data_IF_989476661095
#
_entry.id   IF_989476661095
#
_cell.length_a   1.000
_cell.length_b   1.000
_cell.length_c   1.000
_cell.angle_alpha   90.00
_cell.angle_beta   90.00
_cell.angle_gamma   90.00
#
_symmetry.space_group_name_H-M   'P 1'
#
loop_
_entity.id
_entity.type
_entity.pdbx_description
1 polymer ?
#
# COMPACT_ATOMS: atom_id res chain seq x y z
N UNK A 1 -17.06 8.94 -24.10
CA UNK A 1 -15.84 8.85 -23.54
C UNK A 1 -16.23 10.03 -22.46
N UNK A 2 -16.51 9.62 -21.04
CA UNK A 2 -17.25 10.66 -19.69
C UNK A 2 -15.91 11.27 -19.09
N UNK A 3 -15.34 12.86 -19.60
CA UNK A 3 -15.04 13.45 -18.43
C UNK A 3 -15.49 13.61 -17.51
N UNK A 4 -15.16 12.28 -16.74
CA UNK A 4 -15.65 12.32 -15.23
C UNK A 4 -14.49 12.14 -14.03
N UNK A 5 -13.29 12.53 -14.52
CA UNK A 5 -12.35 12.77 -13.47
C UNK A 5 -11.36 14.73 -13.35
N UNK A 6 -12.18 15.42 -13.63
CA UNK A 6 -11.65 16.94 -13.52
C UNK A 6 -12.12 17.84 -12.04
N UNK A 7 -11.69 17.43 -11.03
CA UNK A 7 -12.07 17.80 -9.96
C UNK A 7 -9.95 18.97 -9.84
N UNK A 8 -10.16 20.17 -9.83
CA UNK A 8 -9.29 21.12 -9.55
C UNK A 8 -8.35 20.05 -8.81
N UNK A 9 -7.10 19.73 -8.58
CA UNK A 9 -6.05 19.69 -7.33
C UNK A 9 -6.11 20.89 -6.75
N UNK A 10 -5.78 21.07 -5.25
CA UNK A 10 -6.34 21.55 -4.01
C UNK A 10 -5.09 22.99 -4.43
N UNK A 11 -6.00 23.95 -4.72
CA UNK A 11 -5.30 25.42 -5.41
C UNK A 11 -4.19 25.46 -4.05
N UNK A 12 -3.39 26.34 -4.85
CA UNK A 12 -1.76 26.13 -3.77
C UNK A 12 -1.62 27.45 -3.17
N UNK A 13 -2.70 28.24 -3.05
CA UNK A 13 -2.93 29.67 -2.39
C UNK A 13 -3.86 29.10 -1.33
N UNK A 14 -4.70 28.08 -1.14
CA UNK A 14 -5.23 27.56 -0.17
C UNK A 14 -4.36 26.84 1.53
N UNK A 15 -2.89 26.58 0.54
CA UNK A 15 -2.07 26.11 1.35
C UNK A 15 -0.89 27.16 2.37
N UNK A 16 -0.97 26.59 3.95
CA UNK A 16 -0.33 27.85 4.09
C UNK A 16 0.92 27.88 3.87
N UNK A 17 1.49 29.31 3.84
CA UNK A 17 3.25 29.64 3.45
C UNK A 17 3.84 28.83 4.07
N UNK A 18 4.62 27.75 3.71
CA UNK A 18 5.87 26.63 3.88
C UNK A 18 6.65 26.34 2.98
N UNK A 19 8.00 26.41 3.35
CA UNK A 19 8.90 25.69 2.69
C UNK A 19 8.75 24.60 1.87
N UNK A 20 8.93 24.78 0.31
CA UNK A 20 8.86 23.80 -0.55
C UNK A 20 10.38 23.14 -0.99
N UNK A 21 10.51 21.82 -1.39
CA UNK A 21 8.64 21.22 -1.70
C UNK A 21 8.68 20.86 -0.54
N UNK A 22 7.26 20.07 -0.17
CA UNK A 22 6.65 20.24 0.60
C UNK A 22 5.39 18.53 0.59
N UNK A 23 5.27 18.09 1.19
CA UNK A 23 4.52 16.47 1.20
C UNK A 23 3.43 17.24 1.89
N UNK A 24 2.26 17.51 0.94
CA UNK A 24 0.76 17.70 1.35
C UNK A 24 -0.35 16.16 1.34
N UNK A 25 -1.34 16.79 2.08
CA UNK A 25 -2.28 15.50 2.46
C UNK A 25 -3.19 16.04 2.79
N UNK A 26 -4.63 15.32 2.75
CA UNK A 26 -5.83 15.96 2.28
C UNK A 26 -6.98 14.61 2.58
N UNK A 27 -7.27 15.11 4.15
CA UNK A 27 -7.27 13.98 5.20
C UNK A 27 -9.14 14.13 4.42
N UNK A 28 -10.43 14.97 4.28
CA UNK A 28 -11.32 14.59 3.86
C UNK A 28 -11.10 13.66 2.58
N UNK A 29 -10.21 13.76 1.44
CA UNK A 29 -10.02 12.98 0.45
C UNK A 29 -9.60 11.59 0.46
N UNK A 30 -9.07 11.05 1.74
CA UNK A 30 -8.64 10.38 2.11
C UNK A 30 -10.05 9.13 2.71
N UNK A 31 -10.84 9.91 3.29
CA UNK A 31 -12.25 9.62 3.90
C UNK A 31 -13.24 9.34 2.79
N UNK A 32 -13.47 10.46 1.59
CA UNK A 32 -13.97 9.74 0.87
C UNK A 32 -13.65 8.73 -0.23
N UNK A 33 -12.22 8.39 -0.26
CA UNK A 33 -11.43 7.00 -0.85
C UNK A 33 -11.60 6.10 0.01
N UNK A 34 -11.43 6.65 1.33
CA UNK A 34 -12.54 5.06 1.83
C UNK A 34 -13.49 4.67 1.63
N UNK A 35 -14.41 5.33 2.09
CA UNK A 35 -15.90 5.15 1.50
C UNK A 35 -16.37 4.36 0.12
N UNK A 36 -15.73 4.86 -0.84
CA UNK A 36 -15.89 4.49 -2.34
C UNK A 36 -15.22 2.74 -2.22
N UNK A 37 -13.69 3.19 -1.85
CA UNK A 37 -13.18 1.47 -1.89
C UNK A 37 -14.12 0.60 -0.94
N UNK A 38 -14.99 0.94 -0.21
CA UNK A 38 -15.32 0.23 1.06
C UNK A 38 -16.71 -0.26 0.37
N UNK A 39 -17.33 0.52 -0.37
CA UNK A 39 -18.55 0.47 -1.08
C UNK A 39 -17.99 -0.89 -2.37
N UNK A 40 -16.96 -0.33 -3.25
CA UNK A 40 -16.52 -1.28 -4.40
C UNK A 40 -16.32 -2.59 -3.79
N UNK A 41 -15.77 -2.56 -2.92
CA UNK A 41 -15.40 -4.52 -1.94
C UNK A 41 -16.46 -5.22 -1.53
N UNK A 42 -17.67 -4.39 -0.88
CA UNK A 42 -18.92 -4.99 -0.41
C UNK A 42 -18.46 -4.87 0.76
N UNK A 43 -18.13 -3.48 1.76
CA UNK A 43 -17.78 -3.44 3.06
C UNK A 43 -16.48 -2.79 3.32
N UNK A 44 -16.02 -2.04 4.77
CA UNK A 44 -14.98 -1.68 5.04
C UNK A 44 -14.39 -2.62 6.02
N UNK A 45 -15.09 -3.70 5.98
CA UNK A 45 -14.37 -4.96 7.15
C UNK A 45 -14.00 -5.93 6.06
N UNK A 46 -13.74 -5.82 4.74
CA UNK A 46 -13.14 -6.65 3.48
C UNK A 46 -11.78 -6.07 3.49
N UNK A 47 -11.49 -4.68 4.16
CA UNK A 47 -10.53 -4.02 3.61
C UNK A 47 -9.30 -4.58 4.56
N UNK A 48 -8.14 -4.99 4.11
CA UNK A 48 -6.81 -5.28 4.40
C UNK A 48 -5.69 -4.28 3.65
N UNK A 49 -5.67 -2.79 4.06
CA UNK A 49 -4.94 -1.36 3.39
C UNK A 49 -3.66 -1.67 3.58
N UNK A 50 -2.89 -1.72 2.66
CA UNK A 50 -1.14 -1.88 2.54
C UNK A 50 -0.80 -0.77 3.05
N UNK A 51 0.16 -0.79 4.10
CA UNK A 51 0.67 0.40 4.93
C UNK A 51 1.61 1.07 4.26
N UNK A 52 2.01 0.71 3.71
CA UNK A 52 3.65 0.61 2.51
C UNK A 52 3.19 2.22 1.61
N UNK A 53 2.20 2.48 0.99
CA UNK A 53 1.91 3.67 0.44
C UNK A 53 1.94 4.60 1.36
N UNK A 54 1.66 4.89 2.82
CA UNK A 54 1.33 6.37 3.43
C UNK A 54 2.89 6.29 4.77
N UNK A 55 3.26 4.88 5.29
CA UNK A 55 3.81 4.16 6.26
C UNK A 55 3.78 5.45 7.16
N UNK A 56 2.58 5.44 8.25
CA UNK A 56 2.10 6.86 8.79
C UNK A 56 1.07 6.35 10.19
N UNK A 57 1.40 6.35 11.06
CA UNK A 57 0.65 6.02 12.47
C UNK A 57 -0.30 6.40 12.16
N UNK A 58 -0.83 7.93 12.33
CA UNK A 58 -1.91 8.94 12.19
C UNK A 58 -2.93 8.43 11.45
N UNK A 59 -2.49 7.68 10.23
CA UNK A 59 -3.39 7.22 8.92
C UNK A 59 -4.42 5.69 9.44
N UNK A 60 -3.07 4.80 10.42
CA UNK A 60 -3.21 3.71 10.64
C UNK A 60 -5.05 3.81 11.81
N UNK A 61 -4.49 4.97 13.29
CA UNK A 61 -5.76 5.03 13.81
C UNK A 61 -7.25 5.95 13.08
N UNK A 62 -6.64 6.79 12.19
CA UNK A 62 -8.23 7.15 11.61
C UNK A 62 -8.50 6.09 10.71
N UNK A 63 -8.13 5.38 10.30
CA UNK A 63 -8.70 4.19 9.35
C UNK A 63 -9.18 3.12 10.17
N UNK A 64 -8.59 3.25 11.75
CA UNK A 64 -9.09 2.17 12.54
C UNK A 64 -10.17 2.94 13.16
N UNK A 65 -10.65 4.37 13.40
CA UNK A 65 -11.56 4.97 13.84
C UNK A 65 -13.03 5.10 12.82
N UNK A 66 -12.68 4.66 11.40
CA UNK A 66 -13.68 4.68 10.39
C UNK A 66 -13.87 3.26 9.68
N UNK A 67 -13.51 2.28 10.76
CA UNK A 67 -14.18 0.45 10.42
C UNK A 67 -13.16 -0.13 10.48
N UNK A 68 -12.12 0.10 9.83
CA UNK A 68 -11.03 -0.21 9.29
C UNK A 68 -10.60 -1.65 10.48
N UNK A 69 -9.98 -2.94 10.26
CA UNK A 69 -9.85 -3.85 11.40
C UNK A 69 -8.92 -4.41 10.72
N UNK A 70 -8.17 -4.38 9.81
CA UNK A 70 -6.71 -5.16 8.90
C UNK A 70 -6.03 -4.47 8.45
N UNK A 71 -4.41 -5.12 8.72
CA UNK A 71 -3.79 -3.91 7.91
C UNK A 71 -2.35 -4.98 7.75
N UNK A 72 -1.87 -4.48 6.18
CA UNK A 72 -0.76 -5.05 5.72
C UNK A 72 0.61 -4.24 5.98
N UNK A 73 1.82 -4.92 6.37
CA UNK A 73 2.81 -4.17 5.90
C UNK A 73 4.24 -4.82 5.68
N UNK A 74 4.94 -4.49 4.87
CA UNK A 74 6.04 -4.69 3.93
C UNK A 74 7.23 -4.50 4.88
N UNK A 75 7.46 -4.25 6.11
CA UNK A 75 8.57 -4.24 6.70
C UNK A 75 7.98 -4.16 8.22
N UNK A 76 8.97 -4.92 9.56
CA UNK A 76 8.83 -5.10 10.96
C UNK A 76 9.28 -3.96 11.03
N UNK A 77 9.41 -2.78 10.68
CA UNK A 77 9.02 -1.38 11.28
C UNK A 77 7.69 -1.42 10.95
N UNK A 78 7.32 -1.12 9.86
CA UNK A 78 5.83 -1.01 9.44
C UNK A 78 4.73 -1.77 10.19
N UNK A 79 4.83 -3.10 11.01
CA UNK A 79 4.38 -3.88 11.56
C UNK A 79 4.34 -3.43 12.78
N UNK A 80 5.27 -2.75 13.70
CA UNK A 80 5.44 -2.25 14.90
C UNK A 80 4.71 -0.81 14.99
N UNK A 81 4.78 -0.05 13.82
CA UNK A 81 3.93 0.95 13.75
C UNK A 81 2.37 0.73 13.63
N UNK A 82 1.77 -0.14 12.88
CA UNK A 82 0.12 -0.46 13.00
C UNK A 82 0.26 -1.31 14.08
N UNK A 83 1.04 -1.73 14.66
CA UNK A 83 0.50 -2.67 16.24
C UNK A 83 0.56 -0.88 16.99
N UNK A 84 1.18 -0.91 17.34
CA UNK A 84 1.62 0.67 18.49
C UNK A 84 0.20 1.47 18.12
N UNK A 85 -0.36 1.72 16.79
CA UNK A 85 -1.50 2.38 16.25
C UNK A 85 -2.74 1.97 17.11
N UNK A 86 -2.80 0.79 17.19
CA UNK A 86 -3.88 0.11 18.06
C UNK A 86 -4.66 -0.92 16.93
N UNK A 87 -4.13 -1.39 16.23
CA UNK A 87 -4.79 -2.69 14.63
C UNK A 87 -4.30 -3.84 15.60
N UNK A 88 -5.39 -4.66 15.77
CA UNK A 88 -5.16 -6.43 15.99
C UNK A 88 -5.44 -7.25 15.15
N UNK A 89 -5.55 -6.88 13.80
CA UNK A 89 -4.99 -7.70 12.98
C UNK A 89 -3.80 -7.55 11.61
N UNK A 90 -2.66 -8.16 11.56
CA UNK A 90 -1.62 -7.38 11.23
C UNK A 90 -0.74 -8.77 10.09
N UNK A 91 -1.30 -8.31 8.88
CA UNK A 91 -0.25 -9.28 8.10
C UNK A 91 1.48 -8.46 7.62
N UNK A 92 2.26 -9.02 7.93
CA UNK A 92 3.63 -8.81 7.18
C UNK A 92 3.67 -9.73 6.02
N UNK A 93 3.48 -9.38 4.83
CA UNK A 93 3.55 -9.50 3.56
C UNK A 93 4.52 -9.54 3.20
N UNK A 94 5.90 -10.21 3.36
CA UNK A 94 7.06 -10.32 3.25
C UNK A 94 7.50 -12.14 3.32
N UNK A 95 7.72 -12.54 2.30
CA UNK A 95 8.06 -14.34 2.56
C UNK A 95 9.42 -13.90 3.05
N UNK A 96 10.02 -13.79 4.64
CA UNK A 96 11.25 -13.62 4.80
C UNK A 96 12.14 -15.08 5.25
N UNK A 97 13.28 -15.20 5.01
CA UNK A 97 14.01 -16.60 5.66
C UNK A 97 14.83 -15.83 6.51
N UNK A 98 14.73 -14.53 6.72
CA UNK A 98 15.56 -13.78 7.80
C UNK A 98 15.38 -13.71 9.18
N UNK A 99 16.21 -14.87 10.30
CA UNK A 99 15.99 -14.84 11.30
C UNK A 99 15.95 -13.80 12.50
N UNK A 100 16.30 -12.52 11.90
CA UNK A 100 16.53 -11.31 13.24
C UNK A 100 15.04 -10.76 12.39
N UNK A 101 14.53 -10.35 11.45
CA UNK A 101 13.41 -10.23 11.36
C UNK A 101 12.62 -10.81 11.79
N UNK A 102 11.91 -12.02 11.58
CA UNK A 102 11.62 -13.52 12.12
C UNK A 102 11.56 -13.28 13.96
N UNK A 103 12.49 -13.60 14.08
CA UNK A 103 12.46 -13.04 15.50
C UNK A 103 11.84 -11.68 16.06
N UNK A 104 12.08 -10.21 15.61
CA UNK A 104 11.76 -9.11 16.04
C UNK A 104 10.07 -9.32 15.49
N UNK A 105 9.54 -9.83 14.55
CA UNK A 105 8.16 -9.91 14.66
C UNK A 105 7.77 -10.90 15.94
N UNK A 106 8.32 -12.02 16.13
CA UNK A 106 7.55 -12.89 17.32
C UNK A 106 7.59 -12.24 18.94
N UNK A 107 9.07 -11.18 18.75
CA UNK A 107 9.00 -9.80 20.17
C UNK A 107 7.85 -9.08 19.94
N UNK A 108 7.46 -8.06 18.87
CA UNK A 108 6.10 -7.81 18.48
C UNK A 108 4.66 -8.35 19.24
N UNK A 109 4.81 -9.48 18.66
CA UNK A 109 3.65 -10.29 18.71
C UNK A 109 3.48 -10.81 20.21
N UNK A 110 4.26 -10.88 21.06
CA UNK A 110 4.57 -10.81 22.49
C UNK A 110 4.29 -9.60 23.03
N UNK A 111 4.73 -8.81 22.71
CA UNK A 111 4.80 -7.08 23.06
C UNK A 111 2.88 -6.62 23.16
N UNK A 112 2.08 -7.09 22.16
CA UNK A 112 0.96 -7.04 21.41
C UNK A 112 -0.10 -8.62 21.66
N UNK A 113 -0.37 -8.89 22.57
CA UNK A 113 -0.58 -10.27 22.69
C UNK A 113 -1.95 -10.48 22.04
N UNK A 114 -2.86 -8.90 22.13
CA UNK A 114 -4.46 -8.56 22.41
C UNK A 114 -4.47 -8.84 20.31
N UNK A 115 -3.21 -8.33 19.66
CA UNK A 115 -3.06 -8.83 18.39
C UNK A 115 -2.64 -10.02 17.31
N UNK A 116 -3.41 -9.89 16.61
CA UNK A 116 -2.93 -11.25 15.62
C UNK A 116 -2.20 -10.91 14.59
N UNK A 117 -0.90 -11.52 14.54
CA UNK A 117 0.07 -10.93 13.63
C UNK A 117 0.48 -12.38 12.88
N UNK A 118 0.37 -12.17 11.41
CA UNK A 118 0.44 -13.09 10.54
C UNK A 118 1.62 -12.66 9.63
N UNK A 119 3.17 -13.72 9.62
CA UNK A 119 4.09 -13.81 8.37
C UNK A 119 3.58 -15.09 7.63
N UNK A 120 4.40 -14.70 6.69
CA UNK A 120 3.90 -15.21 5.00
C UNK A 120 5.47 -16.42 4.76
N UNK A 121 5.10 -17.32 4.37
CA UNK A 121 6.06 -18.17 3.90
C UNK A 121 5.56 -18.91 2.56
N UNK A 122 6.82 -19.29 1.44
CA UNK A 122 6.47 -19.63 0.33
C UNK A 122 7.53 -20.54 0.00
N UNK A 123 8.28 -21.58 1.09
CA UNK A 123 9.39 -22.22 0.75
C UNK A 123 9.39 -23.54 2.16
N UNK A 124 9.51 -24.41 1.73
CA UNK A 124 10.00 -25.30 2.85
C UNK A 124 11.32 -24.74 3.69
N UNK A 125 12.60 -24.56 3.47
CA UNK A 125 13.46 -23.53 4.03
C UNK A 125 13.15 -22.28 4.80
N UNK A 126 12.13 -21.63 4.24
CA UNK A 126 11.49 -20.59 5.37
C UNK A 126 10.75 -21.21 6.26
N UNK A 127 9.67 -22.27 5.98
CA UNK A 127 9.09 -22.77 7.26
C UNK A 127 10.29 -23.04 7.93
N UNK A 128 10.89 -24.11 7.81
CA UNK A 128 12.02 -24.29 8.65
C UNK A 128 12.69 -23.35 9.44
N UNK A 129 13.19 -22.24 8.83
CA UNK A 129 13.28 -21.10 10.07
C UNK A 129 11.88 -20.49 10.86
N UNK A 130 10.95 -19.96 10.36
CA UNK A 130 10.50 -20.03 11.15
C UNK A 130 10.07 -21.18 12.38
N UNK A 131 9.96 -22.50 12.14
CA UNK A 131 9.68 -23.20 13.17
C UNK A 131 10.45 -23.30 14.24
N UNK A 132 11.90 -22.91 13.88
CA UNK A 132 12.94 -23.24 14.78
C UNK A 132 12.86 -21.99 15.78
N UNK A 133 12.29 -20.80 15.01
CA UNK A 133 11.93 -19.20 16.10
C UNK A 133 10.80 -19.57 16.99
N UNK A 134 9.62 -20.15 16.45
CA UNK A 134 8.15 -20.37 16.77
C UNK A 134 8.40 -21.09 18.05
N UNK A 135 9.09 -21.77 18.21
CA UNK A 135 9.41 -22.72 19.84
C UNK A 135 9.06 -21.76 21.06
N UNK A 136 8.40 -21.51 21.63
CA UNK A 136 7.68 -21.08 22.98
C UNK A 136 7.30 -19.85 22.29
N UNK A 137 7.04 -19.63 21.07
CA UNK A 137 6.16 -18.18 20.12
C UNK A 137 5.08 -17.98 21.26
N UNK A 138 4.56 -16.98 21.18
CA UNK A 138 2.99 -16.43 21.50
C UNK A 138 2.20 -17.15 20.03
N UNK A 139 0.66 -17.24 20.99
CA UNK A 139 0.19 -18.12 20.01
C UNK A 139 -0.25 -16.96 18.94
N UNK A 140 -0.20 -15.95 19.16
CA UNK A 140 -0.42 -14.63 18.63
C UNK A 140 -0.16 -14.48 17.11
N UNK A 141 1.13 -15.56 16.79
CA UNK A 141 1.72 -14.71 15.81
C UNK A 141 1.73 -16.64 14.88
N UNK A 142 1.22 -16.18 13.51
CA UNK A 142 0.94 -17.21 12.83
C UNK A 142 1.46 -17.05 11.07
N UNK A 143 1.24 -17.97 10.56
CA UNK A 143 1.53 -18.18 8.76
C UNK A 143 0.64 -18.09 8.18
N UNK A 144 0.71 -17.95 6.89
CA UNK A 144 0.03 -17.96 6.07
C UNK A 144 0.89 -18.29 4.38
N UNK A 145 0.47 -19.53 3.92
CA UNK A 145 1.34 -19.81 2.22
C UNK A 145 1.13 -18.66 1.95
N UNK A 146 2.20 -17.61 1.12
CA UNK A 146 1.86 -16.82 -0.13
C UNK A 146 2.08 -17.57 -1.68
N UNK A 147 1.06 -17.20 -2.33
CA UNK A 147 0.48 -18.06 -3.69
C UNK A 147 1.19 -17.06 -4.85
N UNK A 148 1.80 -17.96 -5.57
CA UNK A 148 2.47 -17.10 -6.74
C UNK A 148 1.47 -17.10 -8.07
N UNK A 149 0.40 -16.14 -8.23
CA UNK A 149 -0.11 -16.12 -9.47
C UNK A 149 -0.24 -15.58 -10.65
N UNK A 150 1.33 -16.76 -11.16
CA UNK A 150 2.16 -16.29 -11.89
C UNK A 150 2.62 -14.96 -12.48
N UNK A 151 2.51 -14.35 -11.27
CA UNK A 151 3.74 -13.31 -10.85
C UNK A 151 5.03 -12.91 -10.92
N UNK A 152 5.82 -14.09 -10.52
CA UNK A 152 6.73 -15.06 -10.70
C UNK A 152 7.94 -13.60 -9.86
N UNK A 153 7.42 -13.23 -8.95
CA UNK A 153 8.24 -12.24 -7.61
C UNK A 153 8.09 -13.39 -6.39
N UNK A 154 6.99 -13.86 -5.74
CA UNK A 154 7.41 -14.30 -4.72
C UNK A 154 6.08 -15.53 -4.54
N UNK A 155 5.97 -16.72 -3.70
CA UNK A 155 5.28 -17.14 -3.47
C UNK A 155 4.78 -18.88 -4.06
N UNK A 156 4.72 -19.41 -3.60
CA UNK A 156 4.72 -20.88 -4.39
C UNK A 156 3.15 -21.07 -5.45
N UNK A 157 4.04 -22.17 -6.94
CA UNK A 157 2.73 -22.57 -7.48
C UNK A 157 1.50 -22.84 -6.78
N UNK A 158 0.51 -22.19 -7.65
CA UNK A 158 -1.00 -22.46 -7.06
C UNK A 158 -1.50 -23.85 -7.55
N UNK A 159 -1.05 -25.22 -6.66
CA UNK A 159 -1.02 -26.02 -7.27
C UNK A 159 -0.79 -27.50 -6.28
N UNK A 160 -0.23 -28.72 -6.36
CA UNK A 160 -0.20 -29.55 -5.05
C UNK A 160 1.11 -29.23 -4.10
N UNK A 161 1.88 -28.23 -4.66
CA UNK A 161 3.28 -27.55 -3.87
C UNK A 161 2.80 -26.89 -3.01
N UNK A 162 1.45 -26.10 -2.93
CA UNK A 162 0.85 -25.45 -1.93
C UNK A 162 0.45 -25.78 -0.70
N UNK A 163 -0.67 -26.75 -1.42
CA UNK A 163 -0.61 -28.00 -0.02
C UNK A 163 -0.01 -28.49 0.43
N UNK A 164 0.73 -29.25 0.03
CA UNK A 164 1.99 -29.80 0.57
C UNK A 164 2.41 -28.44 1.54
N UNK A 165 2.63 -27.39 1.56
CA UNK A 165 3.21 -26.53 1.73
C UNK A 165 2.52 -26.29 3.60
N UNK A 166 1.01 -25.92 3.22
CA UNK A 166 0.28 -25.41 3.79
C UNK A 166 0.22 -26.65 5.08
N UNK A 167 -0.08 -27.80 4.68
CA UNK A 167 -0.34 -29.59 4.96
C UNK A 167 1.51 -28.99 6.23
N UNK A 168 2.58 -28.86 6.03
CA UNK A 168 3.33 -28.82 6.97
C UNK A 168 3.22 -27.64 8.14
N UNK A 169 2.86 -26.50 7.47
CA UNK A 169 2.47 -25.43 8.62
C UNK A 169 1.17 -25.54 9.32
N UNK A 170 0.68 -26.49 9.18
CA UNK A 170 -0.78 -27.20 9.46
C UNK A 170 0.19 -28.12 11.03
N UNK A 171 1.07 -28.86 10.81
CA UNK A 171 1.62 -29.70 11.37
C UNK A 171 2.69 -29.28 12.44
N UNK A 172 2.65 -27.83 12.57
CA UNK A 172 2.95 -27.11 13.82
C UNK A 172 1.79 -26.02 14.04
N UNK A 173 0.39 -26.75 14.14
CA UNK A 173 0.18 -25.67 14.61
C UNK A 173 -0.22 -24.26 14.50
N UNK A 174 0.20 -23.36 13.21
CA UNK A 174 0.24 -22.25 12.61
C UNK A 174 -0.28 -21.55 11.74
N UNK A 175 -0.98 -22.56 10.72
CA UNK A 175 -1.62 -22.12 9.75
C UNK A 175 -2.27 -21.16 9.74
N UNK A 176 -2.74 -20.01 8.90
CA UNK A 176 -4.17 -18.97 9.31
C UNK A 176 -4.29 -18.84 7.60
N UNK A 177 -3.88 -19.68 6.59
CA UNK A 177 -4.30 -19.41 5.27
C UNK A 177 -3.61 -18.93 4.23
N UNK A 178 -3.96 -18.68 3.17
CA UNK A 178 -3.75 -18.22 2.04
C UNK A 178 -2.73 -16.89 1.80
N UNK A 179 -2.05 -16.30 1.10
CA UNK A 179 -1.90 -14.92 0.76
C UNK A 179 -1.53 -15.00 -0.59
N UNK A 180 -1.92 -14.06 -1.16
CA UNK A 180 -2.19 -13.88 -2.76
C UNK A 180 -1.65 -12.21 -3.07
N UNK A 181 -1.19 -12.18 -4.16
CA UNK A 181 -0.90 -10.84 -4.77
C UNK A 181 -0.75 -11.14 -6.60
N UNK A 182 -1.41 -10.13 -6.77
CA UNK A 182 -1.70 -10.40 -8.20
C UNK A 182 -1.29 -9.38 -8.83
N UNK A 183 -0.24 -8.40 -8.28
CA UNK A 183 -0.26 -6.92 -9.06
C UNK A 183 0.40 -6.89 -10.58
N UNK A 184 0.67 -8.13 -11.37
CA UNK A 184 0.65 -8.41 -12.48
C UNK A 184 -0.55 -8.14 -13.45
N UNK A 185 -1.64 -8.24 -13.02
CA UNK A 185 -2.99 -8.30 -13.80
C UNK A 185 -3.77 -6.76 -13.69
N UNK A 186 -3.59 -6.58 -15.38
CA UNK A 186 -3.62 -5.01 -16.02
C UNK A 186 -4.14 -5.15 -17.03
N UNK A 187 -4.93 -4.11 -17.68
CA UNK A 187 -5.69 -3.84 -18.90
C UNK A 187 -6.99 -3.57 -18.41
N UNK A 188 -8.16 -3.48 -19.42
CA UNK A 188 -9.35 -2.99 -19.45
C UNK A 188 -10.29 -4.04 -17.78
N UNK A 189 -11.57 -3.52 -17.45
CA UNK A 189 -12.02 -3.77 -16.44
C UNK A 189 -12.66 -5.56 -16.79
N UNK A 190 -12.56 -5.58 -18.47
CA UNK A 190 -13.31 -7.34 -18.30
C UNK A 190 -12.04 -8.04 -18.70
N UNK A 191 -10.94 -7.34 -19.22
CA UNK A 191 -9.40 -8.66 -19.22
C UNK A 191 -9.36 -8.73 -17.67
N UNK A 192 -9.49 -7.71 -16.96
CA UNK A 192 -8.91 -7.94 -15.37
C UNK A 192 -10.12 -9.24 -14.45
N UNK A 193 -11.33 -9.23 -14.82
CA UNK A 193 -12.80 -9.67 -14.55
C UNK A 193 -11.78 -11.33 -15.33
N UNK A 194 -11.52 -11.25 -16.07
CA UNK A 194 -11.33 -13.11 -16.59
C UNK A 194 -10.76 -13.19 -15.99
N UNK A 195 -9.56 -12.82 -16.03
CA UNK A 195 -7.93 -13.41 -15.14
C UNK A 195 -8.34 -13.29 -13.96
N UNK A 196 -8.82 -12.68 -12.45
CA UNK A 196 -9.29 -12.77 -11.66
C UNK A 196 -10.12 -13.96 -11.34
N UNK A 197 -10.91 -13.93 -12.22
CA UNK A 197 -11.90 -15.32 -12.37
C UNK A 197 -10.96 -16.64 -12.56
N UNK A 198 -10.18 -16.88 -13.46
CA UNK A 198 -9.32 -18.27 -13.29
C UNK A 198 -8.70 -18.23 -12.14
N UNK A 199 -8.07 -17.33 -11.33
CA UNK A 199 -7.45 -17.55 -10.38
C UNK A 199 -7.97 -17.97 -9.40
N UNK A 200 -9.54 -17.23 -9.08
CA UNK A 200 -10.39 -17.55 -8.11
C UNK A 200 -10.89 -19.04 -8.27
N UNK A 201 -11.36 -19.53 -9.60
CA UNK A 201 -11.23 -21.17 -9.64
C UNK A 201 -10.25 -21.87 -8.88
N UNK A 202 -9.07 -21.68 -9.77
CA UNK A 202 -7.75 -22.01 -8.77
C UNK A 202 -7.38 -22.01 -7.01
N UNK A 203 -7.92 -21.27 -6.49
CA UNK A 203 -7.90 -20.86 -5.05
C UNK A 203 -8.98 -21.53 -4.44
N UNK A 204 -10.46 -21.72 -5.33
CA UNK A 204 -11.25 -22.73 -4.75
C UNK A 204 -11.57 -23.98 -4.62
N UNK A 205 -10.50 -24.34 -5.61
CA UNK A 205 -9.92 -25.57 -6.10
C UNK A 205 -9.06 -26.05 -4.74
N UNK A 206 -7.80 -25.34 -4.13
CA UNK A 206 -6.71 -25.32 -3.12
C UNK A 206 -7.58 -25.40 -1.68
N UNK A 207 -8.42 -24.63 -1.79
CA UNK A 207 -9.65 -24.20 -0.56
C UNK A 207 -10.07 -25.51 0.37
N UNK A 208 -10.86 -26.29 -0.71
CA UNK A 208 -11.84 -26.98 -1.18
C UNK A 208 -11.04 -28.50 -0.96
N UNK A 209 -9.77 -28.84 -1.16
CA UNK A 209 -8.96 -29.82 -0.86
C UNK A 209 -8.37 -29.68 0.51
N UNK A 210 -8.03 -28.44 0.90
CA UNK A 210 -7.86 -28.53 2.51
C UNK A 210 -9.50 -28.69 3.12
N UNK A 211 -10.40 -27.98 2.80
CA UNK A 211 -11.87 -28.47 3.79
C UNK A 211 -11.85 -29.75 3.38
N UNK A 212 -11.80 -30.76 2.53
CA UNK A 212 -12.23 -32.40 2.59
C UNK A 212 -11.14 -32.86 3.82
N UNK A 213 -10.03 -31.96 3.92
CA UNK A 213 -8.99 -32.68 5.13
C UNK A 213 -9.72 -32.03 6.38
N UNK A 214 -10.36 -31.34 6.29
CA UNK A 214 -11.15 -30.68 7.79
C UNK A 214 -10.43 -29.55 7.99
N UNK A 215 -9.52 -29.07 7.20
CA UNK A 215 -9.23 -27.94 7.40
C UNK A 215 -9.57 -26.44 6.84
N UNK A 216 -9.82 -25.67 7.01
CA UNK A 216 -11.07 -24.58 6.81
C UNK A 216 -9.70 -23.54 7.14
N UNK A 217 -9.80 -22.43 6.04
CA UNK A 217 -8.70 -21.60 5.83
C UNK A 217 -9.39 -20.40 5.05
N UNK A 218 -9.05 -18.97 5.44
CA UNK A 218 -9.18 -17.90 4.52
C UNK A 218 -7.94 -17.61 3.51
N UNK A 219 -8.61 -16.91 2.87
CA UNK A 219 -7.36 -15.83 1.85
C UNK A 219 -7.24 -14.28 1.84
N UNK A 220 -6.30 -13.81 1.77
CA UNK A 220 -6.13 -12.73 2.13
C UNK A 220 -5.19 -12.03 0.59
N UNK A 221 -5.91 -11.00 0.30
CA UNK A 221 -4.72 -10.42 -0.96
C UNK A 221 -5.41 -9.44 -1.84
N UNK A 222 -5.45 -9.27 -2.80
CA UNK A 222 -5.29 -8.85 -4.18
C UNK A 222 -4.76 -7.45 -4.25
N UNK A 223 -4.54 -6.59 -5.25
CA UNK A 223 -3.94 -5.20 -5.69
C UNK A 223 -4.85 -4.22 -6.02
N UNK A 224 -4.22 -3.04 -6.18
CA UNK A 224 -5.35 -1.75 -6.46
C UNK A 224 -6.18 -2.10 -7.49
N UNK A 225 -6.22 -2.93 -8.61
CA UNK A 225 -6.56 -2.99 -9.99
C UNK A 225 -7.76 -4.67 -9.90
N UNK A 226 -7.82 -5.17 -8.60
CA UNK A 226 -8.60 -5.98 -8.80
C UNK A 226 -9.18 -6.30 -7.57
N UNK A 227 -9.09 -5.72 -6.27
CA UNK A 227 -9.41 -5.40 -5.19
C UNK A 227 -11.68 -5.71 -5.14
N UNK A 228 -11.69 -4.90 -6.36
CA UNK A 228 -13.08 -5.34 -5.97
C UNK A 228 -13.99 -6.33 -7.07
N UNK A 229 -13.07 -7.17 -7.42
CA UNK A 229 -13.46 -8.71 -8.33
C UNK A 229 -13.21 -10.07 -7.42
N UNK A 230 -12.93 -10.04 -6.57
CA UNK A 230 -12.43 -11.21 -5.50
C UNK A 230 -13.76 -11.39 -5.20
N UNK A 231 -14.29 -12.71 -5.61
CA UNK A 231 -15.36 -13.69 -4.53
C UNK A 231 -15.42 -13.24 -2.73
N UNK A 232 -15.99 -12.99 -2.25
CA UNK A 232 -16.10 -13.00 -0.36
C UNK A 232 -15.88 -14.06 -0.02
N UNK A 233 -16.44 -15.08 -0.59
CA UNK A 233 -16.40 -16.49 -0.10
C UNK A 233 -15.26 -16.99 -0.17
N UNK A 234 -14.21 -16.85 -1.27
CA UNK A 234 -12.89 -16.85 -1.76
C UNK A 234 -11.80 -16.26 -0.93
N UNK A 235 -11.70 -14.81 -0.46
CA UNK A 235 -11.16 -13.76 -0.43
C UNK A 235 -11.88 -13.03 0.47
N UNK A 236 -11.47 -13.54 2.11
CA UNK A 236 -12.11 -12.75 3.81
C UNK A 236 -11.21 -11.07 3.34
N UNK A 237 -10.37 -10.86 3.18
CA UNK A 237 -9.55 -9.21 3.29
C UNK A 237 -8.92 -9.04 1.41
N UNK A 238 -9.36 -8.07 1.49
CA UNK A 238 -8.40 -7.48 0.00
C UNK A 238 -8.00 -6.24 0.30
N UNK A 239 -6.77 -6.30 -0.19
CA UNK A 239 -5.38 -5.76 0.13
C UNK A 239 -4.82 -4.39 -0.65
N UNK A 240 -5.96 -3.69 -1.43
CA UNK A 240 -5.70 -2.54 -1.91
C UNK A 240 -4.80 -1.19 -1.19
N UNK A 241 -3.98 -0.88 -1.36
CA UNK A 241 -3.17 0.43 0.03
C UNK A 241 -2.74 2.01 -0.86
N UNK A 242 -3.16 2.05 -2.02
CA UNK A 242 -2.69 2.77 -3.27
C UNK A 242 -3.83 3.72 -2.90
N UNK A 243 -5.04 3.46 -2.75
CA UNK A 243 -6.53 4.02 -2.58
C UNK A 243 -6.40 5.64 -1.55
N UNK A 244 -5.84 5.20 -0.32
CA UNK A 244 -5.68 5.75 0.84
C UNK A 244 -5.33 7.53 -0.10
N UNK A 245 -4.13 7.51 -1.06
CA UNK A 245 -3.70 8.69 -1.32
C UNK A 245 -3.66 8.70 -2.96
N UNK A 246 -4.38 7.79 -3.71
CA UNK A 246 -4.63 7.28 -4.76
C UNK A 246 -3.26 8.34 -5.32
N UNK A 247 -2.79 8.17 -7.06
CA UNK A 247 -1.99 8.94 -7.88
C UNK A 247 -2.20 9.32 -8.96
N UNK A 248 -1.64 9.87 -9.83
CA UNK A 248 -1.68 9.99 -11.33
C UNK A 248 -2.06 8.98 -12.21
N UNK A 249 -1.27 8.22 -11.92
CA UNK A 249 -1.70 6.75 -12.60
C UNK A 249 -2.93 6.00 -12.21
N UNK A 250 -3.40 6.12 -11.50
CA UNK A 250 -4.52 5.19 -10.84
C UNK A 250 -5.91 6.63 -11.23
N UNK A 251 -5.34 7.14 -11.03
CA UNK A 251 -6.81 8.16 -11.47
C UNK A 251 -7.06 8.47 -13.01
N UNK A 252 -5.89 8.00 -13.96
CA UNK A 252 -5.92 7.49 -15.22
C UNK A 252 -6.92 6.47 -15.66
N UNK A 253 -6.23 5.15 -14.66
CA UNK A 253 -5.94 3.82 -15.28
C UNK A 253 -7.61 3.18 -14.25
N UNK A 254 -7.90 3.68 -12.98
CA UNK A 254 -8.92 3.44 -12.49
C UNK A 254 -9.94 4.13 -12.13
N UNK A 255 -10.24 5.27 -13.05
CA UNK A 255 -11.04 6.30 -12.94
C UNK A 255 -12.63 5.47 -12.55
N UNK A 256 -12.65 4.76 -12.35
CA UNK A 256 -14.72 4.09 -12.07
C UNK A 256 -14.27 3.88 -10.67
N UNK A 257 -13.20 3.65 -9.91
CA UNK A 257 -13.43 3.72 -8.50
C UNK A 257 -13.73 5.22 -7.69
N UNK A 258 -13.77 6.22 -8.87
CA UNK A 258 -14.20 7.54 -8.11
C UNK A 258 -13.12 8.03 -7.14
N UNK A 259 -11.40 7.25 -7.16
CA UNK A 259 -10.63 7.95 -5.87
C UNK A 259 -10.68 9.52 -6.35
N UNK A 260 -10.28 10.20 -5.26
CA UNK A 260 -9.38 11.39 -5.74
C UNK A 260 -7.75 11.37 -4.96
N UNK A 261 -7.04 12.24 -5.60
CA UNK A 261 -5.75 12.59 -5.08
C UNK A 261 -5.82 13.46 -3.91
N UNK A 262 -5.73 12.65 -3.11
CA UNK A 262 -5.23 13.08 -1.51
C UNK A 262 -3.67 13.16 -1.02
N UNK A 263 -2.89 13.17 -1.50
CA UNK A 263 -1.48 13.31 -1.65
C UNK A 263 -0.67 14.28 -2.74
N UNK A 264 0.00 15.28 -2.33
CA UNK A 264 0.35 16.47 -3.42
C UNK A 264 2.31 16.81 -2.67
N UNK A 265 3.10 16.89 -4.06
CA UNK A 265 4.37 17.90 -3.07
C UNK A 265 3.96 18.91 -4.05
N UNK A 266 3.75 19.81 -3.06
CA UNK A 266 3.94 21.82 -2.79
C UNK A 266 4.70 22.04 -3.28
N UNK A 267 5.17 22.63 -4.65
CA UNK A 267 6.72 23.45 -5.04
C UNK A 267 6.23 24.55 -5.18
N UNK A 268 7.68 25.98 -5.37
CA UNK A 268 7.56 26.71 -6.16
C UNK A 268 8.76 27.13 -7.10
N UNK A 269 7.67 27.90 -8.34
CA UNK A 269 8.85 28.12 -9.24
C UNK A 269 9.72 29.47 -8.84
N UNK A 270 10.80 28.63 -9.74
CA UNK A 270 12.20 29.76 -8.98
C UNK A 270 12.91 30.03 -10.30
N UNK A 271 12.18 30.05 -11.08
CA UNK A 271 13.06 30.38 -12.62
C UNK A 271 11.73 30.23 -13.90
N UNK A 272 11.65 31.85 -14.41
CA UNK A 272 10.89 31.57 -15.92
C UNK A 272 12.10 31.92 -16.95
N UNK A 273 11.42 31.37 -17.98
CA UNK A 273 12.72 31.68 -19.15
C UNK A 273 11.93 30.70 -20.28
N UNK A 274 11.69 31.55 -21.44
CA UNK A 274 11.90 31.37 -22.97
C UNK A 274 10.50 29.80 -23.05
N UNK A 275 9.31 30.08 -22.48
CA UNK A 275 8.76 29.08 -22.61
C UNK A 275 8.58 27.82 -21.92
N UNK A 276 9.67 28.06 -20.49
CA UNK A 276 9.34 27.14 -19.60
C UNK A 276 9.54 27.48 -18.31
N UNK A 277 9.32 26.98 -17.26
CA UNK A 277 9.46 26.73 -15.79
C UNK A 277 9.64 26.41 -14.97
N UNK A 278 10.80 26.86 -13.98
CA UNK A 278 11.80 25.59 -13.00
C UNK A 278 10.91 25.48 -11.54
N UNK A 279 11.13 24.55 -11.32
CA UNK A 279 10.04 24.07 -10.08
C UNK A 279 11.45 23.49 -9.33
N UNK A 280 10.98 23.47 -8.50
CA UNK A 280 12.07 23.54 -6.81
C UNK A 280 12.15 22.06 -6.01
N UNK A 281 10.72 21.39 -6.79
CA UNK A 281 10.70 19.32 -6.56
C UNK A 281 11.36 18.69 -7.86
N UNK A 282 12.44 18.66 -7.66
CA UNK A 282 13.54 17.47 -8.63
C UNK A 282 12.89 16.27 -8.29
N UNK A 283 14.05 15.26 -8.84
CA UNK A 283 13.65 13.75 -8.93
C UNK A 283 13.97 13.36 -7.11
N UNK A 284 14.55 14.04 -6.30
CA UNK A 284 14.42 13.64 -4.81
C UNK A 284 13.22 14.00 -4.13
N UNK A 285 12.58 14.54 -4.44
CA UNK A 285 10.80 15.13 -4.01
C UNK A 285 9.91 14.14 -4.80
N UNK A 286 9.71 13.36 -5.98
CA UNK A 286 9.05 13.18 -6.51
C UNK A 286 9.05 11.83 -7.19
N UNK A 287 8.26 10.99 -6.86
CA UNK A 287 8.34 9.14 -7.89
C UNK A 287 9.20 8.90 -8.52
N UNK A 288 10.46 8.28 -7.52
CA UNK A 288 12.03 8.54 -8.09
C UNK A 288 11.70 6.74 -9.12
N UNK A 289 10.68 5.99 -9.10
CA UNK A 289 10.56 5.00 -9.29
C UNK A 289 10.13 4.98 -11.03
N UNK A 290 9.64 6.47 -11.23
CA UNK A 290 9.06 6.83 -12.39
C UNK A 290 10.29 7.51 -13.44
N UNK A 291 9.96 6.88 -14.64
CA UNK A 291 10.65 8.11 -15.84
C UNK A 291 10.32 9.22 -15.32
N UNK A 292 11.25 10.21 -15.70
CA UNK A 292 11.48 11.68 -15.35
C UNK A 292 10.39 12.21 -15.98
N UNK A 293 9.89 11.95 -17.14
CA UNK A 293 9.25 12.65 -17.91
C UNK A 293 7.38 11.89 -17.35
N UNK A 294 7.05 11.62 -16.34
CA UNK A 294 6.46 11.01 -15.90
C UNK A 294 5.87 10.89 -14.51
N UNK A 295 7.09 11.52 -13.98
CA UNK A 295 6.70 11.72 -12.40
C UNK A 295 5.68 12.01 -11.77
N UNK A 296 5.36 13.57 -12.28
CA UNK A 296 3.81 14.20 -11.77
C UNK A 296 3.01 14.45 -12.62
N UNK A 297 1.54 14.29 -12.12
CA UNK A 297 0.09 15.84 -13.42
C UNK A 297 0.70 17.08 -12.45
N UNK A 298 0.83 18.13 -13.36
CA UNK A 298 0.93 19.51 -13.13
C UNK A 298 0.72 20.38 -14.27
N UNK A 299 0.85 21.50 -14.14
CA UNK A 299 1.10 22.63 -14.77
C UNK A 299 1.28 22.61 -16.05
N UNK A 300 2.62 21.55 -16.71
CA UNK A 300 2.66 21.33 -17.43
C UNK A 300 3.43 19.96 -17.75
N UNK A 301 3.92 20.18 -19.36
CA UNK A 301 5.05 18.77 -19.52
C UNK A 301 6.73 18.99 -18.79
N UNK A 302 6.70 17.80 -18.54
CA UNK A 302 7.55 17.49 -17.82
C UNK A 302 9.29 17.52 -18.61
N UNK A 303 10.17 18.54 -19.49
CA UNK A 303 11.12 18.74 -20.39
C UNK A 303 12.20 18.14 -20.07
N UNK A 304 12.34 18.11 -18.87
CA UNK A 304 13.84 17.85 -17.89
C UNK A 304 13.74 17.96 -16.50
N UNK A 305 14.13 17.10 -15.63
CA UNK A 305 14.80 16.53 -14.38
C UNK A 305 15.55 16.62 -13.92
N UNK A 306 16.07 17.32 -12.79
CA UNK A 306 17.53 16.73 -12.03
C UNK A 306 16.73 16.77 -10.78
N UNK A 307 18.29 16.69 -9.66
CA UNK A 307 17.70 16.23 -8.18
C UNK A 307 16.98 17.20 -7.44
N UNK A 308 17.23 18.19 -7.49
CA UNK A 308 16.28 18.98 -6.84
C UNK A 308 15.51 20.34 -7.69
N UNK A 309 15.25 19.76 -9.18
CA UNK A 309 14.79 21.06 -9.98
C UNK A 309 13.91 20.20 -11.06
N UNK A 310 12.56 20.78 -11.29
CA UNK A 310 12.07 19.85 -12.83
C UNK A 310 11.59 21.08 -13.80
N UNK A 311 12.47 21.24 -15.00
CA UNK A 311 12.19 22.04 -16.03
C UNK A 311 10.86 21.63 -16.54
N UNK A 312 9.52 22.28 -16.47
CA UNK A 312 7.94 22.18 -17.60
C UNK A 312 7.41 23.24 -18.50
N UNK A 313 7.37 22.81 -19.14
CA UNK A 313 6.67 23.29 -20.85
C UNK A 313 5.89 23.98 -20.13
N UNK A 314 5.80 25.74 -19.58
CA UNK A 314 4.50 26.81 -18.86
C UNK A 314 5.17 28.24 -18.99
N UNK A 315 4.70 29.24 -19.89
CA UNK A 315 4.43 30.35 -20.10
C UNK A 315 3.88 31.36 -18.95
N UNK A 316 2.88 30.50 -18.98
CA UNK A 316 1.67 31.83 -17.34
C UNK A 316 1.82 31.58 -16.43
N UNK A 317 2.97 31.46 -15.79
CA UNK A 317 3.83 30.98 -14.21
C UNK A 317 4.40 31.99 -14.23
N UNK A 318 4.46 32.99 -12.99
CA UNK A 318 5.47 33.66 -12.60
C UNK A 318 6.43 33.13 -11.51
N UNK A 319 7.42 33.35 -11.71
CA UNK A 319 8.48 33.49 -9.95
C UNK A 319 8.06 33.54 -8.91
N UNK A 320 7.48 32.93 -7.82
CA UNK A 320 7.03 32.24 -6.47
C UNK A 320 5.35 31.90 -6.71
N UNK A 321 5.09 31.97 -8.04
CA UNK A 321 4.34 30.65 -7.93
C UNK A 321 4.50 29.54 -7.57
N UNK A 322 2.95 28.96 -6.68
CA UNK A 322 2.95 27.91 -5.78
C UNK A 322 2.46 26.86 -6.82
N UNK A 323 2.68 25.85 -6.66
CA UNK A 323 2.13 24.39 -7.22
C UNK A 323 2.02 23.53 -6.54
N UNK A 324 0.75 22.59 -6.99
CA UNK A 324 0.63 21.09 -6.06
C UNK A 324 0.90 19.87 -7.50
N UNK A 325 2.14 19.46 -7.18
CA UNK A 325 1.82 18.10 -8.13
C UNK A 325 1.36 16.63 -7.60
N UNK A 326 0.79 16.17 -8.02
CA UNK A 326 0.26 14.59 -7.71
C UNK A 326 1.11 13.87 -8.31
N UNK A 327 1.68 13.54 -7.66
CA UNK A 327 2.61 12.24 -8.22
C UNK A 327 2.23 10.89 -8.73
N UNK A 328 2.60 10.43 -9.67
CA UNK A 328 2.64 9.40 -11.05
C UNK A 328 2.59 8.19 -9.70
N UNK A 329 3.19 8.08 -8.70
CA UNK A 329 3.61 7.20 -7.89
C UNK A 329 3.89 7.67 -6.65
N UNK A 330 2.11 7.51 -5.34
CA UNK A 330 2.69 8.49 -4.31
C UNK A 330 3.32 7.35 -3.03
N UNK A 331 3.45 6.03 -3.60
CA UNK A 331 3.62 5.11 -2.44
C UNK A 331 5.60 5.71 -2.14
N UNK A 332 5.97 5.64 -3.15
CA UNK A 332 7.35 5.88 -3.44
C UNK A 332 7.56 7.44 -3.56
N UNK A 333 6.80 8.61 -3.19
CA UNK A 333 6.56 9.77 -2.56
C UNK A 333 6.58 9.94 -1.54
N UNK A 334 5.50 9.40 -1.05
CA UNK A 334 5.65 9.20 0.56
C UNK A 334 6.37 9.05 1.52
N UNK A 335 7.23 7.92 0.90
CA UNK A 335 8.89 7.22 1.23
C UNK A 335 9.37 8.26 1.35
N UNK A 336 9.67 9.27 1.10
CA UNK A 336 10.65 10.10 1.00
C UNK A 336 10.62 11.20 1.96
N UNK A 337 9.56 11.71 2.73
CA UNK A 337 9.11 12.80 3.42
C UNK A 337 8.47 11.79 5.08
N UNK A 338 9.73 12.02 6.01
CA UNK A 338 9.52 12.44 7.19
C UNK A 338 8.18 12.38 8.23
N UNK A 339 7.39 13.94 7.40
CA UNK A 339 6.38 14.03 7.67
C UNK A 339 5.77 14.90 6.48
N UNK A 340 3.99 14.92 6.88
CA UNK A 340 3.19 15.57 5.60
C UNK A 340 2.14 16.94 6.07
N UNK A 341 2.06 17.97 5.95
CA UNK A 341 1.12 18.98 6.06
C UNK A 341 0.40 18.98 5.59
N UNK A 342 -0.81 18.18 7.11
CA UNK A 342 -2.04 17.60 6.70
C UNK A 342 -3.06 19.15 6.82
N UNK A 343 -4.28 18.90 5.71
CA UNK A 343 -5.39 19.89 5.73
C UNK A 343 -6.19 18.65 6.28
N UNK A 344 -6.85 18.86 7.55
CA UNK A 344 -7.62 17.88 8.58
C UNK A 344 -8.94 18.51 7.85
N UNK A 345 -10.22 17.44 8.82
CA UNK A 345 -11.33 17.51 8.00
C UNK A 345 -11.95 18.75 8.63
N UNK A 346 -11.64 19.40 9.68
CA UNK A 346 -12.12 20.63 10.33
C UNK A 346 -11.52 22.12 9.37
N UNK A 347 -10.52 21.43 8.43
CA UNK A 347 -10.00 22.86 7.68
C UNK A 347 -8.52 23.28 8.13
N UNK A 348 -7.97 22.64 9.63
CA UNK A 348 -6.90 23.07 9.95
C UNK A 348 -5.25 22.40 9.09
N UNK A 349 -5.19 23.15 9.01
CA UNK A 349 -3.00 22.82 8.62
C UNK A 349 -2.32 22.53 9.38
N UNK A 350 -2.07 20.91 10.27
CA UNK A 350 -1.00 20.72 10.59
C UNK A 350 0.04 19.84 10.50
N UNK A 351 1.02 19.75 11.07
CA UNK A 351 2.59 19.14 10.31
C UNK A 351 2.27 17.25 11.33
N UNK A 352 1.85 16.47 10.70
CA UNK A 352 1.94 14.98 11.10
C UNK A 352 3.51 14.20 10.78
N UNK A 353 4.10 13.52 11.77
CA UNK A 353 4.72 12.42 11.40
C UNK A 353 4.40 11.28 10.91
N UNK A 354 5.73 10.85 9.67
CA UNK A 354 5.71 9.51 8.82
C UNK A 354 7.02 8.78 9.00
N UNK A 355 6.87 6.93 8.88
CA UNK A 355 8.33 6.88 9.21
C UNK A 355 9.35 7.31 7.85
N UNK A 356 8.63 7.95 6.62
CA UNK A 356 9.67 8.28 5.83
C UNK A 356 10.47 7.20 5.00
N UNK A 357 11.88 8.01 4.85
CA UNK A 357 12.74 6.58 4.73
C UNK A 357 13.64 5.97 5.02
N UNK A 358 13.33 6.18 6.53
CA UNK A 358 14.05 5.18 7.62
C UNK A 358 13.62 4.31 7.55
N UNK A 359 14.94 2.94 7.78
CA UNK A 359 15.05 1.54 8.04
C UNK A 359 15.57 1.52 9.32
N UNK A 360 14.91 0.83 10.45
CA UNK A 360 15.52 0.41 11.76
C UNK A 360 16.30 -0.88 11.30
N UNK A 361 17.57 -0.97 10.92
CA UNK A 361 18.43 -2.18 11.47
C UNK A 361 19.09 -2.28 12.82
N UNK A 362 18.54 -3.30 13.65
CA UNK A 362 18.83 -3.40 14.72
C UNK A 362 19.34 -4.79 14.70
N UNK A 363 20.95 -5.03 14.94
CA UNK A 363 21.75 -5.82 15.44
C UNK A 363 20.77 -6.81 16.31
N UNK A 364 20.70 -7.82 16.55
CA UNK A 364 20.48 -8.80 17.35
C UNK A 364 21.67 -9.41 18.05
N UNK A 365 22.18 -8.84 19.24
CA UNK A 365 23.38 -9.48 19.98
C UNK A 365 22.88 -10.62 20.60
#
# INVERSE_FOLDING_TARGET
MTTHNTFPPLAADLVPAVATPCFVVVEDRILHNLKVTAQACGGVERLMPHVKTHRAAWLVTLLLANGVSAFKASTVTEVEMVLAAGATRVTWAFPTVNPQNIGRSIELAAKFPKAELTGLIDSRHGLDVWTRLLEGAPPSINLRVDLDPAMGRTGVPMDETALELARAVVRIGRLSGWHLYDGNIRGTYDERKVAVQKLADTLEALQSSLREEGIDVDAVGACSYTFDLWPRSLMRHVSPGTWVYSNAQHLRELAHHDWLAAAFVLTTVISTRNGTSTLDAGSKAISPDKPAQQRFQGAGEIVMMNEEHTVIRNETLDTGDRLLLVPEHTCTTAYLYSHALVRSVDGRWEYRDQLGNERSVVART
#
